data_IF_734987254276
#
_entry.id   IF_734987254276
#
_cell.length_a   1.000
_cell.length_b   1.000
_cell.length_c   1.000
_cell.angle_alpha   90.00
_cell.angle_beta   90.00
_cell.angle_gamma   90.00
#
_symmetry.space_group_name_H-M   'P 1'
#
loop_
_entity.id
_entity.type
_entity.pdbx_description
1 polymer ?
#
# COMPACT_ATOMS: atom_id res chain seq x y z
N UNK A 1 21.80 -29.66 42.49
CA UNK A 1 20.46 -29.58 42.60
C UNK A 1 19.83 -28.78 41.12
N UNK A 2 20.12 -30.04 40.13
CA UNK A 2 19.22 -29.22 38.45
C UNK A 2 17.45 -29.05 38.64
N UNK A 3 16.82 -28.88 38.19
CA UNK A 3 15.61 -28.79 37.22
C UNK A 3 14.46 -27.98 38.29
N UNK A 4 14.08 -26.54 37.27
CA UNK A 4 13.12 -26.41 37.10
C UNK A 4 12.68 -24.87 36.60
N UNK A 5 13.54 -24.37 35.09
CA UNK A 5 13.65 -23.59 34.56
C UNK A 5 12.90 -23.88 33.50
N UNK A 6 12.25 -24.88 33.48
CA UNK A 6 11.61 -25.23 31.68
C UNK A 6 10.01 -25.35 31.45
N UNK A 7 9.52 -24.75 32.65
CA UNK A 7 7.93 -24.68 32.22
C UNK A 7 7.55 -23.12 32.24
N UNK A 8 8.13 -22.04 32.39
CA UNK A 8 8.08 -21.01 32.25
C UNK A 8 8.24 -20.35 30.49
N UNK A 9 9.11 -21.11 30.28
CA UNK A 9 8.94 -20.95 28.40
C UNK A 9 7.74 -21.19 27.86
N UNK A 10 7.37 -22.01 28.02
CA UNK A 10 6.41 -23.45 27.15
C UNK A 10 4.68 -22.67 27.14
N UNK A 11 4.88 -21.39 28.55
CA UNK A 11 3.33 -21.29 28.27
C UNK A 11 3.00 -19.83 27.47
N UNK A 12 4.13 -18.77 26.75
CA UNK A 12 3.82 -17.72 25.84
C UNK A 12 3.75 -18.13 24.35
N UNK A 13 4.32 -19.07 24.03
CA UNK A 13 4.00 -20.11 23.05
C UNK A 13 2.59 -20.39 22.63
N UNK A 14 1.77 -20.55 23.19
CA UNK A 14 0.36 -21.53 23.35
C UNK A 14 -0.74 -20.32 22.96
N UNK A 15 -0.45 -18.86 23.42
CA UNK A 15 -1.53 -17.90 22.39
C UNK A 15 -1.27 -17.44 21.07
N UNK A 16 -0.11 -18.16 20.65
CA UNK A 16 0.70 -16.51 19.03
C UNK A 16 -0.12 -18.27 17.59
N UNK A 17 -1.00 -19.04 18.38
CA UNK A 17 -1.28 -20.46 17.07
C UNK A 17 -2.73 -19.90 16.43
N UNK A 18 -3.65 -19.48 17.15
CA UNK A 18 -5.14 -19.80 17.19
C UNK A 18 -5.70 -18.63 15.85
N UNK A 19 -5.16 -18.21 15.23
CA UNK A 19 -5.69 -16.97 14.46
C UNK A 19 -4.64 -17.18 13.05
N UNK A 20 -4.86 -18.72 12.77
CA UNK A 20 -4.62 -19.08 11.47
C UNK A 20 -5.61 -19.65 10.77
N UNK A 21 -6.68 -19.01 10.69
CA UNK A 21 -8.16 -19.57 10.18
C UNK A 21 -9.52 -18.80 10.05
N UNK A 22 -9.37 -17.63 8.20
CA UNK A 22 -9.76 -18.36 7.58
C UNK A 22 -9.81 -17.60 6.78
N UNK A 23 -9.39 -18.02 5.22
CA UNK A 23 -9.59 -17.56 3.96
C UNK A 23 -9.29 -18.03 2.86
N UNK A 24 -9.83 -19.28 2.76
CA UNK A 24 -9.91 -20.17 0.99
C UNK A 24 -10.26 -19.52 0.13
N UNK A 25 -10.23 -18.79 -0.40
CA UNK A 25 -10.97 -18.63 -2.12
C UNK A 25 -10.01 -18.18 -3.33
N UNK A 26 -9.32 -19.16 -4.00
CA UNK A 26 -8.83 -18.65 -4.91
C UNK A 26 -9.66 -18.34 -6.44
N UNK A 27 -9.37 -17.51 -6.86
CA UNK A 27 -10.03 -17.18 -7.96
C UNK A 27 -8.93 -16.81 -8.94
N UNK A 28 -8.69 -17.84 -9.43
CA UNK A 28 -7.28 -17.03 -10.85
C UNK A 28 -7.89 -16.91 -12.17
N UNK A 29 -8.35 -15.47 -12.08
CA UNK A 29 -8.27 -15.08 -13.49
C UNK A 29 -7.33 -14.29 -13.65
N UNK A 30 -6.52 -15.66 -15.06
CA UNK A 30 -5.22 -15.04 -15.74
C UNK A 30 -5.80 -14.30 -16.62
N UNK A 31 -5.14 -12.95 -16.43
CA UNK A 31 -5.36 -11.30 -17.94
C UNK A 31 -4.54 -12.39 -18.91
N UNK A 32 -5.51 -12.24 -19.64
CA UNK A 32 -5.12 -12.98 -21.05
C UNK A 32 -3.81 -11.95 -21.85
N UNK A 33 -2.85 -11.96 -21.62
CA UNK A 33 -1.69 -11.13 -21.95
C UNK A 33 -1.51 -11.27 -23.76
N UNK A 34 -2.53 -10.36 -24.05
CA UNK A 34 -2.80 -9.82 -25.31
C UNK A 34 -1.54 -8.70 -25.96
N UNK A 35 -0.79 -9.31 -26.32
CA UNK A 35 0.55 -8.99 -27.23
C UNK A 35 0.72 -7.31 -27.54
N UNK A 36 2.11 -6.84 -27.05
CA UNK A 36 2.87 -5.71 -27.67
C UNK A 36 2.55 -5.78 -29.18
N UNK A 37 1.39 -4.71 -29.51
CA UNK A 37 1.15 -4.56 -31.13
C UNK A 37 1.83 -2.74 -31.45
N UNK A 38 2.98 -2.43 -31.83
CA UNK A 38 3.52 -1.09 -32.08
C UNK A 38 3.04 -0.93 -33.58
N UNK A 39 2.06 0.61 -33.53
CA UNK A 39 2.05 0.95 -35.03
C UNK A 39 0.52 1.35 -35.21
N UNK A 40 0.31 2.38 -34.81
CA UNK A 40 -0.20 3.56 -36.08
C UNK A 40 -1.49 3.84 -36.31
N UNK A 41 -2.18 5.14 -36.28
CA UNK A 41 -3.07 5.76 -36.73
C UNK A 41 -4.63 5.66 -36.03
N UNK A 42 -4.64 6.91 -35.45
CA UNK A 42 -5.93 7.12 -35.08
C UNK A 42 -6.88 6.95 -34.15
N UNK A 43 -6.99 6.28 -33.13
CA UNK A 43 -7.89 6.22 -31.80
C UNK A 43 -7.42 6.70 -30.52
N UNK A 44 -7.51 8.04 -30.35
CA UNK A 44 -6.90 8.77 -29.15
C UNK A 44 -7.92 8.06 -28.19
N UNK A 45 -7.64 6.84 -27.41
CA UNK A 45 -8.42 6.16 -26.17
C UNK A 45 -8.00 7.48 -25.24
N UNK A 46 -8.81 8.92 -24.65
CA UNK A 46 -8.92 8.78 -23.92
C UNK A 46 -9.78 8.42 -22.50
N UNK A 47 -8.63 7.75 -22.28
CA UNK A 47 -9.21 7.46 -20.72
C UNK A 47 -9.30 8.94 -19.99
N UNK A 48 -10.79 9.36 -20.07
CA UNK A 48 -11.21 9.91 -19.54
C UNK A 48 -11.08 9.76 -18.08
N UNK A 49 -9.90 10.47 -17.38
CA UNK A 49 -9.84 10.43 -16.27
C UNK A 49 -9.97 11.39 -15.63
N UNK A 50 -10.88 12.55 -15.70
CA UNK A 50 -11.50 13.48 -15.18
C UNK A 50 -12.37 13.35 -14.21
N UNK A 51 -12.29 12.49 -12.97
CA UNK A 51 -12.29 12.86 -11.64
C UNK A 51 -12.02 14.21 -11.21
N UNK A 52 -12.84 14.92 -10.69
CA UNK A 52 -12.58 15.87 -9.90
C UNK A 52 -11.54 15.94 -9.13
N UNK A 53 -10.87 16.52 -9.18
CA UNK A 53 -9.31 16.14 -7.70
C UNK A 53 -9.73 17.03 -6.36
N UNK A 54 -10.74 16.24 -5.86
CA UNK A 54 -11.55 16.76 -4.71
C UNK A 54 -10.37 16.13 -3.65
N UNK A 55 -9.24 17.19 -3.32
CA UNK A 55 -8.67 17.38 -2.03
C UNK A 55 -9.40 17.70 -1.25
N UNK A 56 -9.69 16.55 -0.30
CA UNK A 56 -10.32 16.83 1.17
C UNK A 56 -9.38 17.15 1.83
N UNK A 57 -9.38 18.43 3.23
CA UNK A 57 -8.25 17.94 3.94
C UNK A 57 -8.76 16.97 5.05
N UNK A 58 -7.11 16.35 5.50
CA UNK A 58 -7.57 15.16 6.24
C UNK A 58 -8.54 15.95 7.43
N UNK A 59 -8.47 17.05 8.12
CA UNK A 59 -9.34 17.44 8.85
C UNK A 59 -11.13 17.39 9.23
N UNK A 60 -11.37 17.12 7.55
CA UNK A 60 -12.53 17.44 7.36
C UNK A 60 -12.92 15.33 7.67
N UNK A 61 -12.42 14.33 7.43
CA UNK A 61 -12.06 13.08 7.83
C UNK A 61 -13.55 13.02 9.40
N UNK A 62 -14.26 12.06 9.65
CA UNK A 62 -14.80 11.08 10.63
C UNK A 62 -13.32 10.83 11.19
N UNK A 63 -13.61 10.31 12.18
CA UNK A 63 -12.16 9.63 13.25
C UNK A 63 -11.91 8.02 12.45
N UNK A 64 -12.99 7.65 11.80
CA UNK A 64 -12.82 6.17 11.19
C UNK A 64 -12.34 6.49 10.09
N UNK A 65 -12.31 7.13 9.24
CA UNK A 65 -11.86 7.71 7.77
C UNK A 65 -10.59 7.85 8.19
N UNK A 66 -10.03 8.54 9.17
CA UNK A 66 -8.84 9.00 9.21
C UNK A 66 -7.71 7.59 9.54
N UNK A 67 -8.53 6.70 10.54
CA UNK A 67 -7.97 5.57 11.11
C UNK A 67 -7.79 4.68 9.72
N UNK A 68 -8.57 4.43 9.29
CA UNK A 68 -8.76 3.65 7.28
C UNK A 68 -7.94 4.17 6.20
N UNK A 69 -7.52 5.63 6.77
CA UNK A 69 -6.80 6.68 5.22
C UNK A 69 -5.28 5.88 5.90
N UNK A 70 -4.84 6.21 7.20
CA UNK A 70 -3.68 5.47 7.72
C UNK A 70 -3.66 4.28 7.58
N UNK A 71 -4.44 3.22 7.90
CA UNK A 71 -4.13 1.68 7.40
C UNK A 71 -3.49 1.42 5.95
N UNK A 72 -4.32 2.14 5.50
CA UNK A 72 -3.87 2.00 3.67
C UNK A 72 -2.45 2.80 3.61
N UNK A 73 -1.78 4.01 4.57
CA UNK A 73 -0.79 4.44 4.55
C UNK A 73 0.04 3.48 5.04
N UNK A 74 -0.02 2.70 6.23
CA UNK A 74 0.70 1.93 6.67
C UNK A 74 1.09 0.46 5.72
N UNK A 75 0.11 -0.18 5.18
CA UNK A 75 0.15 -1.22 4.44
C UNK A 75 1.25 -1.17 3.09
N UNK A 76 0.93 -0.16 2.71
CA UNK A 76 1.52 0.38 1.90
C UNK A 76 3.17 0.85 1.77
N UNK A 77 3.41 1.55 3.14
CA UNK A 77 4.53 1.33 3.21
C UNK A 77 6.09 0.23 4.07
N UNK A 78 4.70 -0.82 4.37
CA UNK A 78 5.07 -2.01 4.66
C UNK A 78 5.55 -2.62 3.15
N UNK A 79 4.56 -3.23 2.68
CA UNK A 79 4.90 -3.25 1.02
C UNK A 79 6.05 -2.93 0.57
N UNK A 80 6.45 -1.78 -0.02
CA UNK A 80 7.13 -0.83 -0.48
C UNK A 80 8.57 -1.45 0.26
N UNK A 81 8.74 -1.92 2.04
CA UNK A 81 9.80 -1.64 2.70
C UNK A 81 10.23 -3.28 2.37
N UNK A 82 9.23 -3.72 1.74
CA UNK A 82 9.39 -5.62 1.39
C UNK A 82 10.30 -6.05 -0.09
N UNK A 83 10.20 -4.77 -0.82
CA UNK A 83 11.03 -4.48 -2.19
C UNK A 83 12.31 -4.18 -1.81
N UNK A 84 12.63 -3.19 -0.64
CA UNK A 84 13.62 -2.28 -0.93
C UNK A 84 14.81 -3.29 -0.13
N UNK A 85 15.85 -3.36 -0.90
CA UNK A 85 17.48 -3.86 0.22
C UNK A 85 17.45 -3.04 1.19
N UNK A 86 18.57 -3.63 1.66
CA UNK A 86 18.86 -2.89 3.38
C UNK A 86 19.37 -1.38 3.06
N UNK A 87 20.18 -0.98 1.49
CA UNK A 87 20.51 0.26 1.14
C UNK A 87 19.62 1.32 1.27
N UNK A 88 18.62 0.99 0.52
CA UNK A 88 17.59 1.77 -0.27
C UNK A 88 16.70 2.11 1.25
N UNK A 89 16.59 1.15 2.03
CA UNK A 89 15.70 1.12 3.55
C UNK A 89 16.21 2.09 4.30
N UNK A 90 17.99 2.56 4.73
CA UNK A 90 18.60 3.61 5.03
C UNK A 90 18.39 4.50 4.36
N UNK A 91 18.32 4.91 3.22
CA UNK A 91 18.21 6.05 2.23
C UNK A 91 16.71 6.48 2.38
N UNK A 92 15.85 5.50 2.30
CA UNK A 92 14.63 6.11 2.75
C UNK A 92 13.81 6.52 3.67
N UNK A 93 14.25 6.06 5.14
CA UNK A 93 14.09 6.26 6.19
C UNK A 93 15.12 7.81 6.34
N UNK A 94 16.40 8.03 5.95
CA UNK A 94 16.70 9.57 6.05
C UNK A 94 15.78 10.28 5.64
N UNK A 95 15.54 9.87 4.27
CA UNK A 95 14.70 11.09 3.28
C UNK A 95 13.29 11.32 3.95
N UNK A 96 12.74 10.37 4.43
CA UNK A 96 11.55 10.62 5.03
C UNK A 96 11.58 11.45 6.72
N UNK A 97 12.87 10.98 7.29
CA UNK A 97 13.51 11.77 8.69
C UNK A 97 13.86 13.20 8.41
N UNK A 98 13.59 13.98 7.21
CA UNK A 98 14.43 14.93 6.44
C UNK A 98 13.01 15.81 6.22
N UNK A 99 11.89 15.35 6.20
CA UNK A 99 10.79 15.95 5.98
C UNK A 99 9.84 15.90 4.30
N UNK A 100 10.67 14.89 3.90
CA UNK A 100 10.36 14.48 2.47
C UNK A 100 9.37 13.67 2.50
N UNK A 101 7.86 13.92 1.69
CA UNK A 101 7.29 12.91 1.57
C UNK A 101 7.34 11.48 0.95
N UNK A 102 6.34 10.70 0.61
CA UNK A 102 7.20 9.34 0.01
C UNK A 102 7.15 9.41 -0.99
N UNK A 103 6.18 10.03 -1.97
CA UNK A 103 7.08 10.11 -3.63
C UNK A 103 8.35 10.37 -3.51
N UNK A 104 8.71 11.78 -2.83
CA UNK A 104 9.99 12.62 -3.09
C UNK A 104 11.01 11.57 -2.64
N UNK A 105 10.56 10.61 -1.37
CA UNK A 105 11.78 9.80 -1.30
C UNK A 105 11.73 8.54 -1.41
N UNK A 106 11.20 8.04 -2.28
CA UNK A 106 11.23 7.15 -3.28
C UNK A 106 11.87 7.36 -4.25
N UNK A 107 11.32 8.70 -4.85
CA UNK A 107 12.19 8.78 -6.55
C UNK A 107 13.37 9.37 -6.26
N UNK A 108 14.39 9.50 -5.02
CA UNK A 108 15.41 9.34 -4.61
C UNK A 108 16.27 8.17 -4.63
N UNK A 109 15.58 6.84 -4.71
CA UNK A 109 16.44 6.06 -4.71
C UNK A 109 16.91 5.37 -5.79
N UNK A 110 18.09 4.76 -5.63
CA UNK A 110 18.65 3.80 -6.86
C UNK A 110 18.07 2.73 -6.74
N UNK A 111 16.88 2.66 -8.12
CA UNK A 111 16.38 1.49 -7.75
C UNK A 111 16.29 0.85 -9.18
N UNK A 112 15.90 -0.72 -8.65
CA UNK A 112 15.89 -1.77 -10.45
C UNK A 112 14.60 -1.32 -11.13
N UNK A 113 14.76 -1.17 -12.46
CA UNK A 113 13.30 -1.18 -13.45
C UNK A 113 11.66 -2.10 -12.49
N UNK A 114 12.58 -3.43 -12.33
CA UNK A 114 11.38 -4.28 -11.93
C UNK A 114 11.26 -3.56 -9.85
N UNK A 115 11.55 -2.72 -9.50
CA UNK A 115 11.59 -2.64 -8.07
C UNK A 115 10.91 -1.68 -7.99
N UNK A 116 11.27 -0.79 -9.27
CA UNK A 116 10.47 0.82 -9.38
C UNK A 116 9.32 0.16 -10.02
N UNK A 117 8.52 -0.66 -10.95
CA UNK A 117 7.36 -1.28 -11.53
C UNK A 117 6.26 -1.60 -10.43
N UNK A 118 6.97 -2.48 -9.09
CA UNK A 118 6.22 -3.14 -8.22
C UNK A 118 5.87 -1.96 -6.92
N UNK A 119 6.94 -0.31 -6.90
CA UNK A 119 6.57 0.67 -6.36
C UNK A 119 5.44 0.81 -6.95
N UNK A 120 5.47 1.25 -8.27
CA UNK A 120 4.27 2.60 -8.55
C UNK A 120 2.84 1.43 -8.38
N UNK A 121 2.97 0.12 -8.88
CA UNK A 121 2.18 -0.60 -8.74
C UNK A 121 1.42 -0.18 -7.38
N UNK A 122 2.01 -0.61 -6.23
CA UNK A 122 1.50 -0.23 -4.64
C UNK A 122 1.13 1.27 -4.73
N UNK A 123 1.85 2.06 -5.07
CA UNK A 123 1.25 3.86 -4.66
C UNK A 123 0.22 3.91 -5.41
N UNK A 124 -0.43 3.24 -6.73
CA UNK A 124 -1.26 3.69 -7.06
C UNK A 124 -2.44 2.55 -7.08
N UNK A 125 -2.59 1.26 -6.62
CA UNK A 125 -3.10 1.37 -5.83
C UNK A 125 -3.69 1.41 -4.33
N UNK A 126 -2.46 1.98 -3.51
CA UNK A 126 -2.86 2.80 -2.37
C UNK A 126 -3.92 3.83 -2.35
N UNK A 127 -3.30 4.65 -3.92
CA UNK A 127 -4.41 5.82 -4.18
C UNK A 127 -5.65 5.54 -4.81
N UNK A 128 -5.98 4.75 -4.83
CA UNK A 128 -7.29 4.45 -5.45
C UNK A 128 -8.06 3.80 -4.34
N UNK A 129 -7.39 2.95 -3.55
CA UNK A 129 -7.84 2.69 -2.20
C UNK A 129 -8.45 4.12 -1.23
N UNK A 130 -7.52 4.58 -1.11
CA UNK A 130 -7.67 6.46 -0.16
C UNK A 130 -8.90 7.18 -0.82
N UNK A 131 -9.19 7.17 -2.33
CA UNK A 131 -9.82 7.76 -3.26
C UNK A 131 -10.92 7.15 -2.88
N UNK A 132 -11.15 5.55 -2.90
CA UNK A 132 -12.52 5.21 -2.32
C UNK A 132 -13.37 5.51 -1.03
N UNK A 133 -11.92 5.38 -0.13
CA UNK A 133 -12.64 6.07 1.43
C UNK A 133 -13.21 7.63 1.15
N UNK A 134 -11.94 8.46 0.70
CA UNK A 134 -12.85 10.02 0.15
C UNK A 134 -14.06 9.72 -0.58
N UNK A 135 -14.26 9.21 -1.68
CA UNK A 135 -15.45 9.34 -2.05
C UNK A 135 -17.09 9.00 -1.34
N UNK A 136 -16.28 7.62 -0.33
CA UNK A 136 -17.43 7.34 0.04
C UNK A 136 -18.38 8.50 1.48
N UNK A 137 -16.70 9.72 2.03
CA UNK A 137 -17.18 10.66 2.64
C UNK A 137 -18.01 11.62 1.77
N UNK A 138 -17.77 12.09 0.76
CA UNK A 138 -18.42 13.19 0.01
C UNK A 138 -20.00 13.21 -0.41
N UNK A 139 -20.64 12.07 -0.24
CA UNK A 139 -22.01 11.87 -0.22
C UNK A 139 -22.58 12.84 1.57
N UNK A 140 -22.01 12.67 2.40
CA UNK A 140 -22.16 12.97 3.66
C UNK A 140 -22.18 14.89 3.90
N UNK A 141 -21.32 15.43 2.98
CA UNK A 141 -21.63 16.64 3.18
C UNK A 141 -22.69 17.43 1.74
N UNK A 142 -23.73 17.06 1.43
CA UNK A 142 -24.66 17.00 0.45
C UNK A 142 -26.26 17.05 0.92
N UNK A 143 -26.16 17.86 2.30
CA UNK A 143 -27.91 17.58 3.13
C UNK A 143 -27.86 19.30 3.39
#
# INVERSE_FOLDING_TARGET
>A
MALKWNKLLLSVLAIAITINFIFSGTVQAVPELNSIGIFDTESKVIIATTSPNYTFPEEDFTPQERQELQGVRQSRNREIWEILDESQRIQIEHNLRSGKDIHQAIAELDLQIDQWDMIQAIMEWSELKMKRIIYRHSPHKIS
#
